data_IF_204216908611
#
_entry.id   IF_204216908611
#
_cell.length_a   1.000
_cell.length_b   1.000
_cell.length_c   1.000
_cell.angle_alpha   90.00
_cell.angle_beta   90.00
_cell.angle_gamma   90.00
#
_symmetry.space_group_name_H-M   'P 1'
#
loop_
_entity.id
_entity.type
_entity.pdbx_description
1 polymer ?
#
# COMPACT_ATOMS: atom_id res chain seq x y z
N UNK A 1 -25.80 -32.37 4.79
CA UNK A 1 -24.38 -31.49 3.86
C UNK A 1 -24.70 -32.58 2.65
N UNK A 2 -24.55 -32.13 1.52
CA UNK A 2 -24.69 -33.34 0.51
C UNK A 2 -22.79 -33.03 -0.02
N UNK A 3 -22.17 -34.23 -0.17
CA UNK A 3 -20.74 -34.17 -0.12
C UNK A 3 -20.75 -35.18 -1.46
N UNK A 4 -20.44 -34.72 -2.50
CA UNK A 4 -19.86 -35.14 -3.97
C UNK A 4 -18.72 -34.48 -4.54
N UNK A 5 -17.39 -34.99 -4.17
CA UNK A 5 -16.27 -34.81 -4.64
C UNK A 5 -16.05 -34.50 -6.15
N UNK A 6 -16.60 -35.13 -6.77
CA UNK A 6 -17.16 -35.29 -8.17
C UNK A 6 -17.35 -33.81 -9.18
N UNK A 7 -18.02 -33.18 -8.06
CA UNK A 7 -18.55 -32.08 -8.48
C UNK A 7 -17.37 -31.02 -9.24
N UNK A 8 -17.51 -30.88 -11.05
CA UNK A 8 -17.11 -30.01 -11.11
C UNK A 8 -17.24 -28.79 -11.59
N UNK A 9 -18.81 -28.41 -11.22
CA UNK A 9 -19.21 -27.36 -11.68
C UNK A 9 -20.22 -26.60 -10.56
N UNK A 10 -20.18 -25.61 -10.02
CA UNK A 10 -20.78 -24.86 -8.63
C UNK A 10 -21.42 -23.57 -9.43
N UNK A 11 -22.88 -23.58 -8.81
CA UNK A 11 -23.82 -22.39 -9.32
C UNK A 11 -24.19 -21.32 -8.08
N UNK A 12 -24.05 -20.35 -8.11
CA UNK A 12 -24.16 -19.24 -6.45
C UNK A 12 -24.93 -18.62 -7.83
N UNK A 13 -26.64 -18.86 -7.10
CA UNK A 13 -27.74 -18.31 -8.01
C UNK A 13 -28.20 -17.29 -7.32
N UNK A 14 -27.53 -17.08 -5.56
CA UNK A 14 -28.14 -16.36 -4.77
C UNK A 14 -26.71 -15.52 -3.69
N UNK A 15 -26.59 -14.49 -3.74
CA UNK A 15 -25.73 -14.06 -2.88
C UNK A 15 -25.58 -14.34 -1.55
N UNK A 16 -24.52 -15.07 -0.80
CA UNK A 16 -24.33 -15.18 0.55
C UNK A 16 -23.58 -13.92 1.56
N UNK A 17 -24.70 -13.69 2.30
CA UNK A 17 -24.15 -12.29 3.10
C UNK A 17 -22.44 -12.96 3.85
N UNK A 18 -22.74 -13.94 4.17
CA UNK A 18 -21.47 -14.51 4.93
C UNK A 18 -20.37 -14.80 3.86
N UNK A 19 -19.10 -14.58 4.69
CA UNK A 19 -17.80 -15.22 3.85
C UNK A 19 -17.24 -16.16 4.28
N UNK A 20 -17.97 -16.76 5.27
CA UNK A 20 -17.43 -18.07 6.05
C UNK A 20 -18.82 -18.92 5.44
N UNK A 21 -19.56 -19.03 4.88
CA UNK A 21 -20.41 -19.76 4.17
C UNK A 21 -20.43 -19.82 2.95
N UNK A 22 -19.88 -18.58 2.32
CA UNK A 22 -19.03 -19.12 0.66
C UNK A 22 -18.39 -19.62 0.38
N UNK A 23 -17.68 -19.92 1.64
CA UNK A 23 -15.80 -20.35 1.53
C UNK A 23 -16.43 -21.73 1.88
N UNK A 24 -17.35 -22.11 2.89
CA UNK A 24 -17.34 -23.65 2.72
C UNK A 24 -18.48 -24.22 1.44
N UNK A 25 -18.53 -23.26 0.67
CA UNK A 25 -19.63 -23.41 -0.41
C UNK A 25 -18.69 -24.49 -1.64
N UNK A 26 -17.99 -22.92 -1.55
CA UNK A 26 -16.81 -23.16 -2.20
C UNK A 26 -15.95 -24.51 -2.16
N UNK A 27 -15.41 -24.50 -1.30
CA UNK A 27 -14.37 -25.50 -0.46
C UNK A 27 -14.92 -27.40 -0.74
N UNK A 28 -16.29 -27.46 -1.03
CA UNK A 28 -17.03 -28.34 -0.83
C UNK A 28 -17.11 -29.00 -2.41
N UNK A 29 -16.98 -27.86 -3.57
CA UNK A 29 -16.16 -27.94 -5.00
C UNK A 29 -15.33 -28.10 -5.29
N UNK A 30 -14.21 -27.69 -4.51
CA UNK A 30 -12.48 -27.82 -4.34
C UNK A 30 -12.17 -29.55 -3.92
N UNK A 31 -12.47 -29.89 -3.84
CA UNK A 31 -12.19 -31.27 -3.49
C UNK A 31 -11.94 -32.16 -4.07
N UNK A 32 -10.76 -33.22 -4.06
CA UNK A 32 -10.20 -33.94 -5.41
C UNK A 32 -10.94 -35.30 -5.69
N UNK A 33 -10.86 -35.41 -6.80
CA UNK A 33 -11.97 -36.47 -6.85
C UNK A 33 -10.82 -37.24 -8.41
N UNK A 34 -11.13 -38.39 -8.63
CA UNK A 34 -10.57 -39.17 -10.14
C UNK A 34 -11.27 -38.59 -11.29
N UNK A 35 -10.70 -38.17 -12.11
CA UNK A 35 -11.02 -37.75 -13.29
C UNK A 35 -11.64 -35.93 -13.39
N UNK A 36 -11.33 -35.24 -12.07
CA UNK A 36 -11.93 -33.70 -12.15
C UNK A 36 -10.10 -33.24 -12.23
N UNK A 37 -10.67 -32.13 -13.60
CA UNK A 37 -9.46 -31.60 -13.71
C UNK A 37 -9.25 -30.40 -12.68
N UNK A 38 -10.82 -29.99 -12.75
CA UNK A 38 -10.92 -28.44 -12.48
C UNK A 38 -12.26 -28.21 -12.06
N UNK A 39 -12.64 -27.33 -11.21
CA UNK A 39 -13.83 -26.78 -10.73
C UNK A 39 -14.05 -25.14 -11.76
N UNK A 40 -15.47 -25.54 -11.95
CA UNK A 40 -16.25 -24.14 -12.71
C UNK A 40 -16.59 -23.74 -11.74
N UNK A 41 -16.84 -22.43 -11.39
CA UNK A 41 -17.47 -21.83 -10.68
C UNK A 41 -18.05 -20.52 -11.10
N UNK A 42 -19.70 -20.55 -11.48
CA UNK A 42 -19.94 -19.57 -12.14
C UNK A 42 -21.34 -18.31 -10.96
N UNK A 43 -20.64 -17.49 -10.71
CA UNK A 43 -21.41 -16.41 -9.22
C UNK A 43 -22.37 -15.47 -10.26
N UNK A 44 -23.91 -15.76 -9.89
CA UNK A 44 -24.88 -14.42 -10.41
C UNK A 44 -24.71 -13.39 -9.72
N UNK A 45 -24.43 -12.34 -10.14
CA UNK A 45 -24.24 -11.32 -9.00
C UNK A 45 -25.52 -10.55 -9.51
N UNK A 46 -26.30 -10.44 -8.84
CA UNK A 46 -27.67 -10.13 -8.79
C UNK A 46 -27.58 -8.30 -8.26
N UNK A 47 -28.46 -7.64 -8.58
CA UNK A 47 -28.52 -6.31 -7.33
C UNK A 47 -28.60 -6.61 -5.86
N UNK A 48 -27.45 -7.08 -5.52
CA UNK A 48 -27.12 -7.55 -3.99
C UNK A 48 -27.15 -6.39 -3.11
N UNK A 49 -28.10 -6.67 -2.17
CA UNK A 49 -28.12 -5.56 -0.84
C UNK A 49 -26.84 -4.71 -0.46
N UNK A 50 -26.87 -3.23 -0.40
CA UNK A 50 -25.93 -2.46 -0.01
C UNK A 50 -25.03 -3.43 0.87
N UNK A 51 -24.97 -3.93 1.70
CA UNK A 51 -24.56 -5.14 2.80
C UNK A 51 -23.86 -5.90 2.50
N UNK A 52 -23.41 -6.44 0.96
CA UNK A 52 -23.12 -7.26 0.55
C UNK A 52 -21.47 -6.45 0.03
N UNK A 53 -20.29 -7.68 0.72
CA UNK A 53 -18.73 -7.03 1.09
C UNK A 53 -18.50 -7.65 -0.06
N UNK A 54 -18.40 -7.35 -1.49
CA UNK A 54 -17.40 -8.17 -2.26
C UNK A 54 -16.25 -8.44 -2.27
N UNK A 55 -15.24 -7.19 -1.43
CA UNK A 55 -14.40 -6.85 -1.53
C UNK A 55 -13.45 -8.08 -0.07
N UNK A 56 -14.54 -8.51 0.48
CA UNK A 56 -14.01 -9.65 1.30
C UNK A 56 -13.73 -10.71 0.39
N UNK A 57 -14.45 -10.83 -0.40
CA UNK A 57 -15.23 -12.17 -0.93
C UNK A 57 -14.12 -12.43 -2.29
N UNK A 58 -13.62 -10.91 -2.45
CA UNK A 58 -12.51 -11.37 -3.85
C UNK A 58 -10.63 -11.11 -2.94
N UNK A 59 -10.99 -10.57 -2.10
CA UNK A 59 -9.73 -10.92 -1.55
C UNK A 59 -9.41 -12.14 -0.50
N UNK A 60 -10.01 -13.30 -0.34
CA UNK A 60 -10.26 -14.28 0.08
C UNK A 60 -9.66 -15.29 -1.20
N UNK A 61 -10.01 -14.45 -2.06
CA UNK A 61 -9.85 -15.56 -3.29
C UNK A 61 -8.64 -15.66 -4.33
N UNK A 62 -7.46 -14.14 -3.49
CA UNK A 62 -6.23 -13.74 -4.00
C UNK A 62 -5.23 -14.77 -3.33
N UNK A 63 -4.21 -14.27 -3.87
CA UNK A 63 -2.94 -15.28 -2.98
C UNK A 63 -2.64 -13.98 -2.47
N UNK A 64 -1.47 -14.34 -1.08
CA UNK A 64 -1.33 -13.29 -0.40
C UNK A 64 -0.64 -12.46 -1.75
N UNK A 65 -0.79 -10.81 -1.70
CA UNK A 65 -0.89 -9.44 -2.57
C UNK A 65 -1.33 -8.44 -1.85
N UNK A 66 -0.23 -7.31 -1.95
CA UNK A 66 -0.22 -5.80 -1.63
C UNK A 66 -1.15 -5.16 -2.62
N UNK A 67 -1.57 -5.83 -3.36
CA UNK A 67 -2.61 -5.16 -4.26
C UNK A 67 -3.93 -5.19 -3.69
N UNK A 68 -4.49 -4.23 -4.01
CA UNK A 68 -5.98 -3.74 -3.98
C UNK A 68 -7.31 -4.71 -4.61
N UNK A 69 -7.74 -4.95 -3.95
CA UNK A 69 -8.87 -6.10 -4.96
C UNK A 69 -9.62 -5.04 -5.79
N UNK A 70 -9.43 -4.02 -6.12
CA UNK A 70 -10.36 -2.69 -6.62
C UNK A 70 -9.08 -2.86 -7.93
N UNK A 71 -7.99 -2.85 -7.76
CA UNK A 71 -6.80 -2.98 -8.67
C UNK A 71 -6.48 -4.33 -9.51
N UNK A 72 -6.84 -5.36 -8.51
CA UNK A 72 -7.05 -6.72 -9.23
C UNK A 72 -8.27 -7.15 -10.44
N UNK A 73 -9.53 -6.49 -9.83
CA UNK A 73 -10.48 -6.45 -10.80
C UNK A 73 -10.25 -5.19 -12.42
N UNK A 74 -9.61 -4.57 -11.97
CA UNK A 74 -9.59 -3.68 -13.11
C UNK A 74 -8.17 -4.54 -14.15
N UNK A 75 -7.33 -4.84 -13.60
CA UNK A 75 -5.65 -5.33 -14.05
C UNK A 75 -6.39 -7.63 -14.76
N UNK A 76 -7.66 -7.41 -14.61
CA UNK A 76 -7.89 -9.03 -14.76
C UNK A 76 -7.68 -9.99 -13.89
N UNK A 77 -7.14 -9.45 -12.20
CA UNK A 77 -7.01 -10.60 -11.34
C UNK A 77 -5.57 -11.81 -11.41
N UNK A 78 -4.26 -11.10 -11.61
CA UNK A 78 -2.74 -11.19 -12.02
C UNK A 78 -2.60 -12.07 -10.41
N UNK A 79 -3.21 -11.94 -8.93
CA UNK A 79 -2.47 -12.09 -7.94
C UNK A 79 -3.86 -13.81 -7.44
N UNK A 80 -4.00 -14.19 -8.40
CA UNK A 80 -4.83 -15.85 -8.39
C UNK A 80 -3.52 -16.66 -8.09
N UNK A 81 -4.04 -17.82 -7.08
CA UNK A 81 -3.28 -18.88 -6.93
C UNK A 81 -3.07 -19.44 -8.56
N UNK A 82 -1.85 -19.96 -8.58
CA UNK A 82 -1.78 -20.53 -9.71
C UNK A 82 -2.31 -21.97 -10.30
N UNK A 83 -2.81 -21.96 -11.66
CA UNK A 83 -4.15 -22.77 -12.47
C UNK A 83 -5.23 -22.22 -11.93
N UNK A 84 -5.47 -21.19 -11.60
CA UNK A 84 -6.63 -20.18 -11.03
C UNK A 84 -6.98 -19.28 -11.99
N UNK A 85 -7.94 -18.83 -12.72
CA UNK A 85 -8.31 -17.73 -13.28
C UNK A 85 -10.09 -16.96 -12.68
N UNK A 86 -9.94 -15.90 -12.30
CA UNK A 86 -11.18 -14.98 -12.49
C UNK A 86 -11.63 -14.04 -13.75
N UNK A 87 -12.79 -14.46 -14.26
CA UNK A 87 -13.31 -13.63 -15.21
C UNK A 87 -14.77 -13.02 -14.60
N UNK A 88 -14.57 -11.34 -14.68
CA UNK A 88 -16.15 -10.79 -14.33
C UNK A 88 -16.84 -9.90 -15.88
N UNK A 89 -17.65 -10.22 -15.76
CA UNK A 89 -18.39 -9.53 -16.94
C UNK A 89 -18.57 -8.21 -16.49
N UNK A 90 -18.35 -7.24 -17.90
CA UNK A 90 -18.25 -6.04 -17.51
C UNK A 90 -19.34 -5.47 -17.11
N UNK A 91 -20.35 -5.66 -16.95
CA UNK A 91 -21.86 -4.85 -16.14
C UNK A 91 -21.40 -5.39 -14.29
N UNK A 92 -21.18 -6.47 -14.35
CA UNK A 92 -20.89 -7.04 -12.74
C UNK A 92 -19.42 -6.42 -12.38
N UNK A 93 -18.60 -6.59 -13.31
CA UNK A 93 -17.01 -5.51 -13.00
C UNK A 93 -17.45 -4.16 -12.83
N UNK A 94 -18.39 -3.00 -12.87
CA UNK A 94 -18.84 -2.04 -12.78
C UNK A 94 -19.56 -2.06 -11.42
N UNK A 95 -20.76 -2.89 -11.54
CA UNK A 95 -21.60 -2.44 -10.38
C UNK A 95 -20.31 -3.16 -8.82
N UNK A 96 -19.37 -4.28 -9.13
CA UNK A 96 -18.47 -4.61 -7.67
C UNK A 96 -17.74 -3.36 -7.43
N UNK A 97 -17.41 -2.90 -8.48
CA UNK A 97 -16.24 -1.59 -8.01
C UNK A 97 -17.17 -0.56 -7.61
N UNK A 98 -18.31 -0.50 -7.97
CA UNK A 98 -19.20 0.86 -7.47
C UNK A 98 -19.43 0.43 -5.72
N UNK A 99 -19.96 -1.10 -5.37
CA UNK A 99 -20.20 -1.30 -3.97
C UNK A 99 -18.41 -1.07 -3.37
N UNK A 100 -17.97 -1.22 -3.72
CA UNK A 100 -16.33 -1.19 -2.94
C UNK A 100 -16.59 -0.11 -2.57
N UNK A 101 -16.30 0.93 -3.92
CA UNK A 101 -15.91 2.05 -3.27
C UNK A 101 -17.28 2.79 -2.35
N UNK A 102 -18.62 2.26 -2.80
CA UNK A 102 -19.79 2.88 -1.56
C UNK A 102 -19.01 2.44 -0.43
N UNK A 103 -18.95 1.37 -0.04
CA UNK A 103 -18.40 0.94 1.30
C UNK A 103 -17.21 2.21 1.83
N UNK A 104 -16.29 2.01 1.29
CA UNK A 104 -14.82 2.92 1.41
C UNK A 104 -14.66 3.79 1.51
N UNK A 105 -15.78 4.95 0.46
CA UNK A 105 -15.83 5.49 -0.61
C UNK A 105 -15.67 7.30 0.34
N UNK A 106 -15.35 7.15 1.81
CA UNK A 106 -15.48 8.43 2.52
C UNK A 106 -15.02 8.03 3.82
N UNK A 107 -14.52 9.43 4.40
CA UNK A 107 -14.12 9.19 6.02
C UNK A 107 -15.42 8.78 7.06
N UNK A 108 -16.67 9.01 6.87
CA UNK A 108 -17.92 9.08 7.14
C UNK A 108 -18.34 7.17 7.35
N UNK A 109 -17.59 6.76 6.41
CA UNK A 109 -17.93 5.10 6.23
C UNK A 109 -17.16 4.67 7.02
N UNK A 110 -15.47 4.84 7.05
CA UNK A 110 -14.44 4.66 7.91
C UNK A 110 -14.67 4.64 9.13
N UNK A 111 -15.30 6.03 9.57
CA UNK A 111 -15.78 6.55 11.45
C UNK A 111 -16.84 4.91 11.36
N UNK A 112 -17.94 5.37 11.17
CA UNK A 112 -18.98 4.34 11.16
C UNK A 112 -18.58 2.89 11.51
N UNK A 113 -17.06 2.43 10.55
CA UNK A 113 -17.04 0.64 10.46
C UNK A 113 -15.71 0.33 12.13
N UNK A 114 -15.08 1.78 12.38
CA UNK A 114 -14.35 1.61 13.63
C UNK A 114 -15.27 1.74 14.80
N UNK A 115 -16.41 2.61 14.87
CA UNK A 115 -17.42 2.25 16.09
C UNK A 115 -17.94 1.26 16.29
N UNK A 116 -18.22 0.28 15.45
CA UNK A 116 -18.59 -0.94 15.39
C UNK A 116 -17.31 -2.15 15.55
N UNK A 117 -15.96 -1.70 15.20
CA UNK A 117 -15.68 -3.19 14.86
C UNK A 117 -15.26 -3.83 15.87
N UNK A 118 -15.22 -3.71 17.31
CA UNK A 118 -14.55 -4.70 18.20
C UNK A 118 -16.20 -5.45 18.37
N UNK A 119 -17.35 -4.84 18.32
CA UNK A 119 -18.38 -5.68 18.28
C UNK A 119 -18.71 -6.55 17.37
N UNK A 120 -18.22 -6.38 16.21
CA UNK A 120 -18.49 -7.18 14.87
C UNK A 120 -17.69 -8.08 14.77
N UNK A 121 -15.87 -7.83 15.04
CA UNK A 121 -15.12 -8.35 14.86
C UNK A 121 -14.81 -9.39 15.63
N UNK A 122 -15.02 -8.90 17.51
CA UNK A 122 -13.98 -9.47 18.33
C UNK A 122 -13.05 -9.15 18.39
N UNK A 123 -11.93 -8.42 17.87
CA UNK A 123 -10.73 -8.33 18.01
C UNK A 123 -10.77 -6.73 18.63
N UNK A 124 -9.82 -6.54 19.29
CA UNK A 124 -9.28 -4.78 19.63
C UNK A 124 -9.07 -3.80 18.23
N UNK A 125 -9.77 -3.06 18.31
CA UNK A 125 -9.81 -1.76 17.46
C UNK A 125 -8.02 -1.11 17.21
N UNK A 126 -7.59 -2.14 16.58
CA UNK A 126 -5.92 -1.38 16.23
C UNK A 126 -5.82 -0.94 14.91
N UNK A 127 -4.96 -0.20 14.09
CA UNK A 127 -4.46 -0.37 13.03
C UNK A 127 -4.42 -1.73 12.25
N UNK A 128 -3.88 -2.50 12.61
CA UNK A 128 -3.66 -3.86 12.02
C UNK A 128 -4.81 -4.55 11.91
N UNK A 129 -5.57 -4.94 13.50
CA UNK A 129 -6.25 -5.88 13.38
C UNK A 129 -7.52 -4.96 12.25
N UNK A 130 -7.63 -3.40 12.33
CA UNK A 130 -9.08 -3.30 11.13
C UNK A 130 -8.41 -3.56 9.80
N UNK A 131 -7.27 -2.80 9.24
CA UNK A 131 -6.91 -3.04 7.85
C UNK A 131 -6.86 -4.65 7.51
N UNK A 132 -6.44 -5.99 8.46
CA UNK A 132 -6.68 -6.90 8.28
C UNK A 132 -7.80 -7.37 8.31
N UNK A 133 -8.96 -7.27 8.97
CA UNK A 133 -9.97 -7.65 8.81
C UNK A 133 -10.86 -7.08 7.95
N UNK A 134 -10.81 -6.16 7.47
CA UNK A 134 -11.21 -5.18 6.07
C UNK A 134 -10.64 -5.56 4.52
N UNK A 135 -9.49 -6.28 4.85
CA UNK A 135 -8.65 -6.35 3.85
C UNK A 135 -8.18 -5.18 3.23
N UNK A 136 -8.22 -3.78 4.24
CA UNK A 136 -7.96 -2.58 2.93
C UNK A 136 -6.07 -2.51 3.44
N UNK A 137 -6.24 -1.94 2.14
CA UNK A 137 -4.59 -1.03 1.48
C UNK A 137 -4.72 -0.03 2.84
N UNK A 138 -3.65 0.19 3.05
CA UNK A 138 -3.30 1.14 4.24
C UNK A 138 -3.70 3.03 3.28
N UNK A 139 -3.38 2.88 1.85
CA UNK A 139 -3.92 4.20 1.24
C UNK A 139 -5.55 4.19 1.31
N UNK A 140 -6.33 3.25 1.48
CA UNK A 140 -7.80 3.19 1.38
C UNK A 140 -8.39 4.42 2.75
N UNK A 141 -7.19 4.41 3.84
CA UNK A 141 -7.60 5.43 5.43
C UNK A 141 -6.83 6.86 4.73
N UNK A 142 -5.64 6.12 4.44
CA UNK A 142 -4.38 7.64 4.61
C UNK A 142 -5.22 8.71 3.31
N UNK A 143 -5.72 8.20 2.93
CA UNK A 143 -5.59 9.36 1.51
C UNK A 143 -7.23 10.26 2.04
N UNK A 144 -7.68 10.32 3.44
CA UNK A 144 -8.40 10.28 3.72
C UNK A 144 -8.40 11.29 5.16
N UNK A 145 -7.63 10.80 5.75
CA UNK A 145 -7.38 11.02 7.68
C UNK A 145 -6.38 10.11 8.16
N UNK A 146 -5.69 10.66 9.27
CA UNK A 146 -4.96 9.43 9.75
C UNK A 146 -6.21 8.28 10.48
N UNK A 147 -6.04 7.38 11.07
CA UNK A 147 -6.31 6.17 11.53
C UNK A 147 -6.71 6.58 12.97
N UNK A 148 -5.93 7.11 13.93
CA UNK A 148 -6.04 8.08 15.11
C UNK A 148 -7.58 9.18 15.10
N UNK A 149 -7.30 9.73 13.93
CA UNK A 149 -8.14 11.14 13.63
C UNK A 149 -9.92 9.79 13.48
N UNK A 150 -9.80 8.77 12.85
CA UNK A 150 -11.10 8.18 12.28
C UNK A 150 -11.71 7.62 14.09
N UNK A 151 -10.73 6.99 14.58
CA UNK A 151 -10.64 6.72 15.45
C UNK A 151 -11.45 7.29 17.10
N UNK A 152 -10.82 8.61 16.92
CA UNK A 152 -11.53 9.62 17.65
C UNK A 152 -12.72 10.22 17.05
N UNK A 153 -12.73 10.21 15.84
CA UNK A 153 -14.43 10.94 15.21
C UNK A 153 -15.28 9.31 15.65
N UNK A 154 -15.09 8.37 16.35
CA UNK A 154 -15.98 7.06 16.45
C UNK A 154 -16.05 6.69 17.77
N UNK A 155 -15.56 8.02 18.83
CA UNK A 155 -15.62 7.82 20.07
C UNK A 155 -15.14 6.56 20.74
N UNK A 156 -13.74 6.06 19.92
CA UNK A 156 -13.20 5.04 20.07
C UNK A 156 -11.79 5.12 20.94
N UNK A 157 -11.26 6.36 20.80
CA UNK A 157 -10.37 6.87 21.72
C UNK A 157 -10.80 8.44 21.93
N UNK A 158 -9.89 9.22 22.76
CA UNK A 158 -10.31 10.64 23.46
C UNK A 158 -9.89 11.21 22.38
N UNK A 159 -10.33 12.37 22.50
CA UNK A 159 -9.58 13.50 21.18
C UNK A 159 -8.38 14.04 21.71
N UNK A 160 -7.70 14.52 20.27
CA UNK A 160 -6.47 15.10 20.23
C UNK A 160 -6.16 16.28 19.76
N UNK A 161 -5.34 17.30 20.04
CA UNK A 161 -5.39 18.11 19.07
C UNK A 161 -3.25 17.73 19.09
N UNK A 162 -2.91 17.98 17.72
CA UNK A 162 -1.30 17.94 17.77
C UNK A 162 -0.78 18.98 16.76
N UNK A 163 0.44 19.15 16.81
CA UNK A 163 0.68 20.37 16.47
C UNK A 163 1.40 20.17 14.96
N UNK A 164 1.41 18.80 14.85
CA UNK A 164 1.78 18.40 13.10
C UNK A 164 0.71 17.32 12.72
N UNK A 165 -0.59 17.59 13.10
CA UNK A 165 -1.67 16.93 12.55
C UNK A 165 -2.01 16.89 10.89
N UNK A 166 -1.95 18.01 10.59
CA UNK A 166 -2.41 18.11 8.81
C UNK A 166 -1.22 17.84 8.50
N UNK A 167 0.06 17.97 8.78
CA UNK A 167 1.66 17.56 8.03
C UNK A 167 1.49 16.09 7.51
N UNK A 168 1.33 15.50 9.12
CA UNK A 168 1.73 14.05 9.23
C UNK A 168 0.54 13.19 8.19
N UNK A 169 -0.82 14.20 8.41
CA UNK A 169 -1.82 13.48 7.70
C UNK A 169 -1.75 13.42 6.42
N UNK A 170 -1.06 14.57 5.72
CA UNK A 170 -0.73 14.75 4.17
C UNK A 170 0.48 13.79 3.82
N UNK A 171 1.40 13.76 4.66
CA UNK A 171 2.55 12.30 4.66
C UNK A 171 2.13 10.95 4.91
N UNK A 172 1.24 10.35 5.48
CA UNK A 172 1.01 8.95 5.85
C UNK A 172 0.72 8.43 4.57
N UNK A 173 -0.45 9.03 3.28
CA UNK A 173 -0.53 8.54 2.26
C UNK A 173 0.78 7.73 1.32
N UNK A 174 1.64 8.29 1.44
CA UNK A 174 3.26 8.49 1.09
C UNK A 174 3.76 7.57 2.01
N UNK A 175 4.16 7.90 3.08
CA UNK A 175 4.69 7.12 4.22
C UNK A 175 3.94 5.52 4.00
N UNK A 176 2.54 5.05 3.44
CA UNK A 176 1.99 4.01 3.34
C UNK A 176 2.21 3.03 2.12
N UNK A 177 3.34 3.20 1.70
CA UNK A 177 3.89 2.75 0.84
C UNK A 177 5.25 2.51 0.66
N UNK A 178 5.79 2.44 1.58
CA UNK A 178 7.30 2.24 2.09
C UNK A 178 7.73 0.97 1.83
N UNK A 179 8.32 0.23 1.77
CA UNK A 179 8.73 -1.39 1.63
C UNK A 179 10.11 -1.98 1.44
N UNK A 180 10.79 -1.32 2.23
CA UNK A 180 12.13 -1.55 2.13
C UNK A 180 12.14 -1.76 3.93
N UNK A 181 12.94 -3.34 3.61
CA UNK A 181 13.16 -3.42 5.28
C UNK A 181 14.16 -2.42 6.36
N UNK A 182 15.17 -1.98 5.55
CA UNK A 182 16.45 -1.17 6.12
C UNK A 182 15.42 -0.08 6.45
N UNK A 183 15.22 0.36 5.48
CA UNK A 183 14.20 1.95 5.89
C UNK A 183 13.91 1.91 6.75
N UNK A 184 12.59 1.06 6.89
CA UNK A 184 11.49 1.25 7.63
C UNK A 184 11.94 0.75 9.08
N UNK A 185 13.15 -0.51 9.38
CA UNK A 185 13.81 -0.68 10.22
C UNK A 185 15.10 0.21 11.06
N UNK A 186 15.45 1.45 10.50
CA UNK A 186 15.90 2.87 10.63
C UNK A 186 14.84 3.22 11.30
N UNK A 187 13.58 3.75 10.44
CA UNK A 187 12.56 4.67 10.63
C UNK A 187 12.13 3.82 12.26
N UNK A 188 11.77 2.82 12.21
CA UNK A 188 11.30 2.44 14.02
C UNK A 188 12.41 2.08 14.91
N UNK A 189 13.78 2.66 14.95
CA UNK A 189 14.45 3.02 15.46
C UNK A 189 15.11 4.11 15.95
N UNK A 190 14.64 4.56 15.36
CA UNK A 190 14.82 6.57 15.18
C UNK A 190 13.79 7.58 15.85
N UNK A 191 12.57 7.05 15.34
CA UNK A 191 10.72 7.63 15.19
C UNK A 191 10.67 7.96 17.11
N UNK A 192 11.21 6.89 18.16
CA UNK A 192 10.90 6.74 19.30
C UNK A 192 11.62 7.15 20.08
N UNK A 193 12.64 7.86 19.70
CA UNK A 193 13.22 8.78 20.30
C UNK A 193 14.23 9.89 19.73
N UNK A 194 13.44 10.61 19.44
CA UNK A 194 13.68 11.40 17.87
C UNK A 194 14.47 12.81 19.32
N UNK A 195 14.49 13.09 20.38
CA UNK A 195 14.77 13.58 21.35
C UNK A 195 15.84 13.59 21.67
N UNK A 196 16.55 12.02 21.73
CA UNK A 196 17.59 12.12 21.91
C UNK A 196 18.79 12.01 21.12
N UNK A 197 18.30 12.08 20.00
CA UNK A 197 19.17 11.57 18.51
C UNK A 197 20.13 12.55 18.08
N UNK A 198 21.20 12.43 18.57
CA UNK A 198 23.04 12.52 18.32
C UNK A 198 22.81 12.79 16.45
N UNK A 199 22.18 13.84 15.95
CA UNK A 199 21.93 13.55 14.40
C UNK A 199 23.34 14.03 13.86
N UNK A 200 24.46 14.54 14.26
CA UNK A 200 25.77 14.52 13.71
C UNK A 200 26.46 13.17 14.04
N UNK A 201 26.17 12.35 14.91
CA UNK A 201 26.72 10.81 14.74
C UNK A 201 26.10 9.92 13.76
N UNK A 202 24.92 10.08 13.08
CA UNK A 202 24.19 9.23 12.30
C UNK A 202 25.11 8.97 11.08
N UNK A 203 25.59 8.10 10.23
CA UNK A 203 26.02 6.96 9.48
C UNK A 203 25.93 8.68 8.20
N UNK A 204 26.05 7.97 7.15
CA UNK A 204 26.20 8.67 6.08
C UNK A 204 24.50 8.37 5.03
N UNK A 205 24.51 6.98 5.23
CA UNK A 205 23.38 6.30 5.12
C UNK A 205 22.41 6.50 5.58
N UNK A 206 22.43 6.32 7.12
CA UNK A 206 21.39 6.92 7.92
C UNK A 206 20.66 8.50 7.87
N UNK A 207 21.43 9.12 7.74
CA UNK A 207 21.58 10.92 7.08
C UNK A 207 20.79 11.01 5.86
N UNK A 208 20.98 9.92 4.76
CA UNK A 208 19.95 9.85 3.57
C UNK A 208 19.12 9.30 3.96
N UNK A 209 18.71 8.66 4.93
CA UNK A 209 17.80 7.59 5.04
C UNK A 209 16.43 8.72 5.86
N UNK A 210 17.00 9.45 6.83
CA UNK A 210 16.24 10.64 7.31
C UNK A 210 16.14 11.65 6.47
N UNK A 211 16.94 12.04 5.52
CA UNK A 211 16.50 12.88 4.69
C UNK A 211 15.00 12.99 3.75
N UNK A 212 15.25 11.13 3.25
CA UNK A 212 14.52 10.70 2.45
C UNK A 212 12.56 10.61 3.39
N UNK A 213 12.92 10.29 4.31
CA UNK A 213 11.83 10.58 5.67
C UNK A 213 11.16 12.15 5.71
N UNK A 214 12.74 13.08 5.81
CA UNK A 214 12.19 14.58 5.81
C UNK A 214 11.64 15.00 4.73
N UNK A 215 11.55 14.89 3.54
CA UNK A 215 11.12 15.41 2.24
C UNK A 215 10.06 14.51 2.24
N UNK A 216 10.05 13.27 2.63
CA UNK A 216 8.37 13.37 2.68
C UNK A 216 7.28 13.14 3.35
N UNK A 217 7.83 13.60 4.72
CA UNK A 217 6.79 14.79 5.45
C UNK A 217 6.68 16.32 4.78
N UNK A 218 7.65 17.03 5.08
CA UNK A 218 7.93 18.18 4.41
C UNK A 218 7.88 18.58 3.29
N UNK A 219 7.79 17.83 2.51
CA UNK A 219 8.27 18.17 0.55
C UNK A 219 9.13 18.71 0.44
N UNK A 220 10.07 18.95 1.11
CA UNK A 220 11.61 19.84 1.13
C UNK A 220 12.42 19.28 1.29
N UNK A 221 13.50 19.00 0.94
CA UNK A 221 15.11 18.11 1.54
C UNK A 221 15.14 19.27 2.59
N UNK A 222 15.61 18.64 3.73
CA UNK A 222 17.05 19.42 4.71
C UNK A 222 18.17 20.29 4.68
N UNK A 223 18.17 21.01 4.72
CA UNK A 223 19.86 21.56 3.65
C UNK A 223 20.61 21.37 4.85
N UNK A 224 20.77 21.29 5.78
CA UNK A 224 21.66 20.68 7.06
C UNK A 224 20.76 20.31 8.19
N UNK A 225 21.76 19.28 8.77
CA UNK A 225 21.09 18.69 10.38
C UNK A 225 21.26 19.56 11.18
N UNK A 226 21.97 21.01 11.13
CA UNK A 226 22.65 22.02 12.53
C UNK A 226 21.37 23.54 12.09
N UNK A 227 20.71 22.99 11.13
CA UNK A 227 19.31 23.93 10.79
C UNK A 227 18.32 23.88 11.52
N UNK A 228 18.40 25.17 12.55
CA UNK A 228 17.28 25.29 13.28
C UNK A 228 15.96 24.92 13.19
N UNK A 229 15.71 25.43 12.32
CA UNK A 229 14.31 25.00 11.18
C UNK A 229 14.25 23.38 11.65
N UNK A 230 15.11 23.14 10.62
CA UNK A 230 15.29 21.66 10.80
C UNK A 230 14.87 20.77 12.03
N UNK A 231 15.84 21.15 12.95
CA UNK A 231 15.82 20.04 13.95
C UNK A 231 13.90 20.61 14.99
N UNK A 232 13.50 21.59 15.00
CA UNK A 232 12.79 22.28 15.67
C UNK A 232 10.97 21.64 14.55
N UNK A 233 11.52 21.05 13.00
CA UNK A 233 10.42 19.88 12.58
C UNK A 233 10.53 18.94 13.12
N UNK A 234 11.75 18.33 13.17
CA UNK A 234 12.02 16.93 13.76
C UNK A 234 11.70 16.85 15.44
N UNK A 235 11.90 17.92 16.25
CA UNK A 235 11.72 17.98 17.57
C UNK A 235 10.16 18.08 17.68
N UNK A 236 9.40 18.55 17.19
CA UNK A 236 7.78 18.79 17.02
C UNK A 236 6.82 17.76 16.36
N UNK A 237 7.69 16.66 16.05
CA UNK A 237 7.11 15.75 15.95
C UNK A 237 7.12 14.75 17.43
N UNK A 238 7.62 14.89 18.34
CA UNK A 238 7.84 14.52 19.59
C UNK A 238 6.47 14.82 19.74
N UNK A 239 6.23 16.09 20.14
CA UNK A 239 4.93 16.59 20.40
C UNK A 239 3.53 16.14 19.66
N UNK A 240 3.71 15.18 18.85
CA UNK A 240 2.86 14.44 18.13
C UNK A 240 2.70 13.12 18.26
N UNK A 241 2.53 12.98 19.54
CA UNK A 241 2.96 11.23 20.15
C UNK A 241 1.94 10.41 19.52
N UNK A 242 0.75 11.37 19.31
CA UNK A 242 -0.50 9.82 19.07
C UNK A 242 -0.23 9.62 17.86
N UNK A 243 -0.20 10.41 16.54
CA UNK A 243 0.51 10.34 15.10
C UNK A 243 1.70 9.41 14.72
N UNK A 244 2.94 10.12 15.42
CA UNK A 244 4.36 9.24 15.39
C UNK A 244 3.87 7.35 16.50
N UNK A 245 2.82 7.15 17.32
CA UNK A 245 2.73 6.02 17.33
C UNK A 245 1.74 5.53 16.46
N UNK A 246 1.10 6.07 15.72
CA UNK A 246 0.12 5.04 14.64
C UNK A 246 1.08 5.55 13.30
N UNK A 247 2.28 6.16 13.40
CA UNK A 247 3.26 6.17 12.09
C UNK A 247 4.30 4.50 12.18
N UNK A 248 4.00 4.45 13.61
CA UNK A 248 4.97 3.10 14.09
C UNK A 248 4.35 1.74 13.81
N UNK A 249 3.17 1.91 14.07
CA UNK A 249 2.43 0.83 13.88
C UNK A 249 2.15 0.38 12.49
N UNK A 250 1.90 1.48 11.37
CA UNK A 250 1.84 1.44 9.99
C UNK A 250 3.26 0.67 9.92
N UNK A 251 4.25 1.20 9.77
CA UNK A 251 5.59 1.06 9.48
C UNK A 251 6.06 -0.69 9.87
N UNK A 252 5.80 -0.96 11.21
CA UNK A 252 5.35 -2.23 11.59
C UNK A 252 4.76 -3.10 10.60
N UNK A 253 3.28 -3.12 10.96
CA UNK A 253 2.61 -3.41 9.82
C UNK A 253 2.74 -3.84 8.22
N UNK A 254 4.01 -2.98 7.53
CA UNK A 254 4.49 -2.75 6.29
C UNK A 254 5.53 -3.58 6.54
N UNK A 255 6.33 -3.67 7.46
CA UNK A 255 7.37 -4.80 7.78
C UNK A 255 7.30 -5.96 7.52
N UNK A 256 6.28 -6.72 8.22
CA UNK A 256 5.30 -7.84 8.68
C UNK A 256 4.77 -8.22 7.24
N UNK A 257 4.48 -7.15 6.16
CA UNK A 257 3.59 -7.66 4.67
C UNK A 257 4.69 -8.00 3.91
N UNK A 258 6.35 -7.31 3.92
CA UNK A 258 7.42 -8.00 2.67
C UNK A 258 7.45 -8.58 2.85
N UNK A 259 6.97 -9.49 1.62
CA UNK A 259 7.05 -11.12 0.70
C UNK A 259 8.42 -11.01 0.17
N UNK A 260 8.99 -10.12 -0.53
CA UNK A 260 10.13 -10.31 -1.89
C UNK A 260 11.49 -9.95 -0.71
N UNK A 261 12.14 -10.64 -1.11
CA UNK A 261 13.80 -10.33 -1.07
C UNK A 261 13.94 -8.72 -1.67
N UNK A 262 14.75 -8.16 -0.99
CA UNK A 262 15.38 -6.81 -0.78
C UNK A 262 16.85 -6.90 -0.78
N UNK A 263 17.39 -6.33 -1.30
CA UNK A 263 18.66 -6.27 -1.43
C UNK A 263 19.21 -5.28 -1.38
N UNK A 264 20.35 -4.33 -1.14
CA UNK A 264 20.91 -3.15 -1.27
C UNK A 264 21.37 -3.23 -2.98
N UNK A 265 20.85 -1.78 -3.40
CA UNK A 265 21.32 -1.09 -4.36
C UNK A 265 23.04 -1.25 -4.77
N UNK A 266 23.50 -1.49 -5.62
CA UNK A 266 25.11 -1.03 -6.02
C UNK A 266 25.26 0.16 -6.40
N UNK A 267 25.57 1.09 -6.12
CA UNK A 267 25.72 2.07 -7.24
C UNK A 267 27.14 2.57 -6.94
N UNK A 268 28.30 1.73 -6.36
CA UNK A 268 29.74 2.21 -6.03
C UNK A 268 29.58 3.65 -5.18
N UNK A 269 28.74 3.52 -4.16
CA UNK A 269 28.41 4.47 -2.89
C UNK A 269 27.67 4.02 -2.40
N UNK A 270 27.67 4.49 -0.52
CA UNK A 270 26.87 3.77 0.65
C UNK A 270 25.34 4.24 -0.36
N UNK A 271 24.30 3.95 -0.73
CA UNK A 271 23.15 3.80 -1.13
C UNK A 271 21.68 3.44 0.27
N UNK A 272 20.99 4.26 0.35
CA UNK A 272 20.05 3.69 1.37
C UNK A 272 18.71 2.93 0.59
N UNK A 273 18.80 3.08 -1.43
CA UNK A 273 17.90 2.21 -1.41
C UNK A 273 18.18 1.04 -2.10
N UNK A 274 17.30 0.16 -1.81
CA UNK A 274 17.40 -1.59 -2.19
C UNK A 274 16.31 -1.87 -3.62
N UNK A 275 16.61 -2.99 -4.24
CA UNK A 275 16.30 -3.71 -5.41
C UNK A 275 14.59 -4.27 -4.98
N UNK A 276 13.61 -3.87 -6.10
CA UNK A 276 12.08 -4.08 -5.73
C UNK A 276 11.55 -3.49 -5.06
N UNK A 277 12.29 -2.61 -3.60
CA UNK A 277 11.18 -1.75 -3.24
C UNK A 277 10.69 -0.40 -3.88
N UNK A 278 10.03 0.29 -3.18
CA UNK A 278 9.08 1.65 -3.91
C UNK A 278 9.34 2.86 -3.02
N UNK A 279 9.69 3.56 -4.11
CA UNK A 279 10.09 4.62 -3.33
C UNK A 279 9.54 5.70 -4.33
N UNK A 280 9.18 6.91 -3.89
CA UNK A 280 9.00 8.36 -4.70
C UNK A 280 10.00 8.38 -5.10
N UNK A 281 9.82 9.58 -6.72
CA UNK A 281 10.87 10.17 -7.45
C UNK A 281 11.91 11.06 -6.10
N UNK A 282 10.87 11.98 -5.38
CA UNK A 282 11.96 12.71 -4.71
C UNK A 282 12.93 11.84 -3.45
N UNK A 283 12.19 11.15 -2.91
CA UNK A 283 12.72 9.99 -1.84
C UNK A 283 13.68 9.62 -2.64
N UNK A 284 13.93 9.22 -4.04
CA UNK A 284 15.09 8.28 -5.26
C UNK A 284 15.87 9.19 -5.00
N UNK A 285 15.93 10.51 -5.44
CA UNK A 285 16.84 11.36 -5.76
C UNK A 285 17.57 11.95 -4.33
N UNK A 286 16.53 12.33 -3.30
CA UNK A 286 17.28 12.78 -2.24
C UNK A 286 18.28 11.35 -1.53
N UNK A 287 17.73 10.26 -2.20
CA UNK A 287 19.06 9.14 -1.36
C UNK A 287 20.25 8.98 -2.40
N UNK A 288 20.25 9.56 -2.78
CA UNK A 288 21.40 9.98 -4.04
C UNK A 288 22.20 11.32 -3.77
N UNK A 289 21.91 12.25 -3.05
CA UNK A 289 22.26 13.31 -2.35
C UNK A 289 22.09 14.37 -3.38
N UNK A 290 20.83 14.22 -3.63
CA UNK A 290 20.29 15.47 -5.03
C UNK A 290 19.14 16.13 -3.78
N UNK A 291 19.65 17.58 -3.46
CA UNK A 291 18.43 18.07 -2.38
C UNK A 291 17.43 18.76 -3.39
N UNK A 292 17.24 18.79 -4.70
CA UNK A 292 16.53 19.70 -5.13
C UNK A 292 15.25 19.12 -5.93
N UNK A 293 14.96 17.85 -5.56
CA UNK A 293 14.48 17.03 -6.64
C UNK A 293 12.93 17.52 -7.19
N UNK A 294 12.70 18.06 -6.85
CA UNK A 294 11.51 18.93 -7.15
C UNK A 294 11.34 19.72 -8.27
N UNK A 295 12.60 19.96 -8.71
CA UNK A 295 13.29 20.51 -9.87
C UNK A 295 12.97 19.93 -10.79
N UNK A 296 13.48 18.51 -10.90
CA UNK A 296 13.26 17.41 -11.94
C UNK A 296 12.01 17.56 -12.33
N UNK A 297 11.69 17.55 -13.74
CA UNK A 297 10.57 17.64 -14.55
C UNK A 297 10.58 16.60 -15.66
N UNK A 298 11.61 16.12 -15.74
CA UNK A 298 12.06 15.22 -16.82
C UNK A 298 12.57 13.93 -16.87
N UNK A 299 12.26 12.97 -17.79
CA UNK A 299 11.99 11.47 -17.51
C UNK A 299 13.86 11.26 -17.16
N UNK A 300 14.86 12.18 -17.26
CA UNK A 300 16.43 11.63 -16.82
C UNK A 300 16.94 12.76 -16.34
N UNK A 301 17.89 12.26 -15.41
CA UNK A 301 18.65 13.65 -14.68
C UNK A 301 19.61 12.58 -14.00
N UNK A 302 21.19 13.67 -14.97
CA UNK A 302 21.77 13.55 -14.79
C UNK A 302 22.34 14.11 -13.78
N UNK A 303 23.39 13.21 -12.59
CA UNK A 303 23.84 13.39 -11.12
C UNK A 303 25.46 13.47 -11.59
N UNK A 304 26.02 14.64 -11.61
CA UNK A 304 27.81 14.84 -11.84
C UNK A 304 28.35 14.17 -10.49
N UNK A 305 27.74 14.49 -9.89
CA UNK A 305 28.78 14.07 -8.34
C UNK A 305 29.09 12.36 -7.94
N UNK A 306 28.16 12.09 -8.53
CA UNK A 306 27.90 10.38 -8.54
C UNK A 306 28.22 10.28 -10.07
N UNK A 307 28.51 10.58 -11.17
CA UNK A 307 28.70 10.17 -12.44
C UNK A 307 27.19 9.01 -12.29
N UNK A 308 26.26 9.36 -12.42
CA UNK A 308 25.00 8.88 -12.60
C UNK A 308 23.91 9.56 -12.99
N UNK A 309 23.33 8.70 -14.77
CA UNK A 309 22.30 9.12 -15.06
C UNK A 309 21.08 7.74 -14.54
N UNK A 310 20.02 8.71 -13.97
CA UNK A 310 18.56 8.58 -13.64
C UNK A 310 17.73 8.70 -14.53
N UNK A 311 16.98 7.75 -14.82
CA UNK A 311 15.76 7.29 -15.94
C UNK A 311 14.55 6.99 -14.96
N UNK A 312 13.84 8.10 -15.38
CA UNK A 312 12.49 7.75 -14.60
C UNK A 312 11.54 7.28 -16.29
N UNK A 313 11.26 5.79 -15.94
CA UNK A 313 10.52 5.27 -16.92
C UNK A 313 9.12 4.48 -16.97
N UNK A 314 8.12 4.45 -17.39
CA UNK A 314 6.95 3.87 -16.94
C UNK A 314 7.28 2.68 -17.91
N UNK A 315 7.55 1.18 -17.72
CA UNK A 315 7.61 0.11 -18.12
C UNK A 315 6.29 -0.64 -18.43
N UNK A 316 5.49 -0.46 -17.64
CA UNK A 316 4.14 -1.71 -17.98
C UNK A 316 3.02 -0.23 -18.09
N UNK A 317 2.93 0.27 -19.35
CA UNK A 317 1.41 1.50 -19.96
C UNK A 317 0.41 0.42 -20.07
N UNK A 318 -0.95 0.77 -20.06
CA UNK A 318 -2.29 0.28 -20.28
C UNK A 318 -2.59 0.78 -21.97
N UNK A 319 -2.71 -0.02 -22.78
CA UNK A 319 -3.29 0.48 -24.08
C UNK A 319 -4.31 2.29 -23.66
N UNK A 320 -4.83 2.38 -22.86
CA UNK A 320 -5.65 3.59 -22.07
C UNK A 320 -4.50 4.77 -21.52
N UNK A 321 -3.68 4.65 -21.63
CA UNK A 321 -2.43 5.57 -21.27
C UNK A 321 -1.39 6.39 -22.46
N UNK A 322 -1.90 5.96 -24.21
CA UNK A 322 -1.52 5.86 -25.35
C UNK A 322 -2.69 6.81 -25.47
N UNK A 323 -1.39 8.00 -25.85
CA UNK A 323 -2.40 9.10 -26.83
C UNK A 323 -1.44 9.04 -28.23
N UNK A 324 -2.09 9.67 -29.31
CA UNK A 324 -1.24 9.75 -30.18
C UNK A 324 0.28 10.76 -30.19
N UNK A 325 0.16 11.50 -29.19
CA UNK A 325 1.14 12.38 -28.19
C UNK A 325 2.14 11.68 -27.76
N UNK A 326 1.52 10.01 -27.17
CA UNK A 326 2.76 9.34 -25.99
C UNK A 326 2.82 8.37 -26.48
N UNK A 327 2.63 7.75 -27.81
CA UNK A 327 2.85 6.44 -28.11
C UNK A 327 4.30 5.63 -27.92
N UNK A 328 5.00 5.73 -26.65
CA UNK A 328 6.19 5.12 -26.72
C UNK A 328 6.43 4.49 -25.83
N UNK A 329 7.01 3.46 -25.90
CA UNK A 329 7.34 2.36 -25.38
C UNK A 329 8.66 2.33 -24.59
N UNK A 330 9.26 2.21 -23.58
CA UNK A 330 10.38 1.96 -22.66
C UNK A 330 10.19 0.73 -22.48
N UNK A 331 11.50 0.02 -22.51
CA UNK A 331 12.02 -2.02 -22.54
C UNK A 331 13.16 -2.06 -22.42
N UNK A 332 13.71 -3.13 -21.92
CA UNK A 332 14.89 -3.59 -21.47
C UNK A 332 15.06 -4.24 -23.26
N UNK A 333 16.32 -4.45 -23.93
CA UNK A 333 16.47 -4.92 -24.90
C UNK A 333 17.49 -6.02 -24.35
N UNK A 334 17.99 -5.95 -23.56
CA UNK A 334 19.25 -7.09 -22.55
C UNK A 334 19.53 -5.86 -21.71
N UNK A 335 20.65 -7.12 -20.94
CA UNK A 335 21.02 -6.09 -19.14
C UNK A 335 22.21 -5.33 -19.80
N UNK A 336 22.35 -4.63 -20.89
CA UNK A 336 23.21 -3.54 -21.30
C UNK A 336 22.98 -2.61 -22.48
N UNK A 337 21.44 -2.78 -23.01
CA UNK A 337 20.74 -1.90 -23.58
C UNK A 337 19.55 -1.64 -23.44
N UNK A 338 18.98 -0.49 -23.33
CA UNK A 338 17.54 -0.22 -22.94
C UNK A 338 17.13 1.00 -24.03
N UNK A 339 16.34 0.50 -24.86
CA UNK A 339 15.08 1.01 -25.50
C UNK A 339 14.66 2.28 -24.79
N UNK A 340 14.19 3.66 -25.14
CA UNK A 340 13.56 4.70 -24.78
C UNK A 340 13.55 5.82 -25.80
N UNK A 341 12.25 6.21 -26.08
CA UNK A 341 11.79 6.55 -26.42
C UNK A 341 11.14 8.49 -26.80
#
# INVERSE_FOLDING_TARGET
GVDIPEVNTVLFLRPTESLTVFLQQLGRGLRLAEDKECLTVLDFIGQAHKKYNFEDKFAALLSNTTRSVTREIKDGFVSVPKGCYIQLEKQAAKYILENIRASYGNTAGLVARAATFEEDSGLELTLKNFLDYYHLDPRSIYKFSSFSRICARADAIEDFEEPLEETLTKAFARLSVINSRRWIAFLLNILPRLDDVDFGALTAVEKRMLQMFYITVWGKAADSWDNEEVLDNLYALSDSSTLINELICLLQYQYEKIDFIDEPVDLGFDCPLDLHCTYTRDQLLVAMDFMKPTTVREGVKWLPEKQLDVFFVTLNKSDKDYSPTTMYNDYSINESLFHWQ
#
